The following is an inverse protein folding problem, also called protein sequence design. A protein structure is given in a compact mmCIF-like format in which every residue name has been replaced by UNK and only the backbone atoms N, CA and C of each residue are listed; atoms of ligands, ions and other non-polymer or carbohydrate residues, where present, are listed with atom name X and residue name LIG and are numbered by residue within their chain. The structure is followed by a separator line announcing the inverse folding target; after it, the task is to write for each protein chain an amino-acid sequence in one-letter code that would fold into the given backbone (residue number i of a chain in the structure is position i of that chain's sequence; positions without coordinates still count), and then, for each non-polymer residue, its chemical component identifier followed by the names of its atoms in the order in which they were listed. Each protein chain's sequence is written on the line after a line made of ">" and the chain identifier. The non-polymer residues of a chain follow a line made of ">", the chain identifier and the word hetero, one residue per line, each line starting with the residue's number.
data_IF_719638641544
#
_entry.id   IF_719638641544
#
_cell.length_a   1.000
_cell.length_b   1.000
_cell.length_c   1.000
_cell.angle_alpha   90.00
_cell.angle_beta   90.00
_cell.angle_gamma   90.00
#
_symmetry.space_group_name_H-M   'P 1'
#
loop_
_entity.id
_entity.type
_entity.pdbx_description
1 polymer ?
#
# COMPACT_ATOMS: atom_id res chain seq x y z
N UNK A 1 23.60 40.55 -37.20
CA UNK A 1 24.63 41.19 -37.16
C UNK A 1 25.02 39.22 -36.84
N UNK A 2 26.41 38.08 -36.70
CA UNK A 2 26.45 37.05 -36.75
C UNK A 2 27.46 37.19 -35.47
N UNK A 3 27.00 36.42 -34.34
CA UNK A 3 28.17 35.94 -33.52
C UNK A 3 27.47 35.04 -32.22
N UNK A 4 27.71 33.44 -32.64
CA UNK A 4 27.98 32.46 -31.98
C UNK A 4 28.85 32.28 -31.15
N UNK A 5 29.14 31.68 -30.22
CA UNK A 5 29.58 31.34 -29.32
C UNK A 5 28.97 30.55 -27.70
N UNK A 6 29.72 28.99 -27.92
CA UNK A 6 28.66 28.46 -27.18
C UNK A 6 30.07 27.94 -26.08
N UNK A 7 29.67 28.24 -24.47
CA UNK A 7 30.45 27.55 -23.74
C UNK A 7 29.38 26.28 -22.88
N UNK A 8 29.79 25.20 -22.69
CA UNK A 8 29.79 24.18 -22.15
C UNK A 8 30.72 22.95 -21.97
N UNK A 9 31.42 21.91 -21.25
CA UNK A 9 31.09 21.78 -19.73
C UNK A 9 32.82 22.15 -18.68
N UNK A 10 32.22 22.28 -17.05
CA UNK A 10 33.21 21.85 -16.60
C UNK A 10 32.58 20.74 -15.82
N UNK A 11 33.21 19.23 -16.00
CA UNK A 11 33.16 17.99 -15.51
C UNK A 11 34.42 18.37 -13.91
N UNK A 12 34.00 18.16 -13.29
CA UNK A 12 35.15 17.40 -12.00
C UNK A 12 34.26 16.23 -11.48
N UNK A 13 35.16 15.22 -11.90
CA UNK A 13 35.57 13.89 -11.68
C UNK A 13 36.68 14.31 -10.77
N UNK A 14 36.25 13.79 -9.17
CA UNK A 14 37.10 13.75 -8.25
C UNK A 14 37.42 12.04 -8.09
N UNK A 15 38.41 11.72 -8.48
CA UNK A 15 38.61 10.18 -7.74
C UNK A 15 39.95 9.63 -7.08
N UNK A 16 39.25 8.80 -6.11
CA UNK A 16 40.45 8.39 -5.04
C UNK A 16 39.35 7.25 -4.27
N UNK A 17 39.35 6.00 -4.44
CA UNK A 17 40.48 5.15 -4.36
C UNK A 17 40.34 4.45 -2.90
N UNK A 18 39.77 3.60 -1.98
CA UNK A 18 40.21 2.36 -1.34
C UNK A 18 39.20 1.42 -0.65
N UNK A 19 39.63 0.55 -1.33
CA UNK A 19 38.60 -0.78 -0.75
C UNK A 19 39.76 -1.77 -0.19
N UNK A 20 39.19 -2.71 0.50
CA UNK A 20 37.98 -2.66 1.95
C UNK A 20 38.07 -2.85 3.13
N UNK A 21 37.10 -2.28 4.06
CA UNK A 21 37.47 -3.31 5.36
C UNK A 21 35.76 -4.14 5.84
N UNK A 22 35.77 -5.56 5.61
CA UNK A 22 35.69 -6.23 6.26
C UNK A 22 35.00 -6.15 7.45
N UNK A 23 33.48 -5.86 7.91
CA UNK A 23 33.59 -6.19 9.43
C UNK A 23 31.70 -6.74 9.32
N UNK A 24 31.38 -8.07 9.00
CA UNK A 24 30.48 -8.54 8.73
C UNK A 24 30.30 -9.23 9.98
N UNK A 25 29.32 -8.95 10.72
CA UNK A 25 29.28 -9.79 12.42
C UNK A 25 28.52 -11.29 11.96
N UNK A 26 29.40 -12.13 11.80
CA UNK A 26 29.10 -13.72 12.00
C UNK A 26 28.73 -13.79 13.05
N UNK A 27 27.43 -14.04 13.29
CA UNK A 27 26.92 -14.54 14.55
C UNK A 27 26.63 -16.61 14.19
N UNK A 28 28.39 -17.15 14.15
CA UNK A 28 28.05 -18.29 14.30
C UNK A 28 28.85 -18.91 15.28
N UNK A 29 29.16 -19.08 16.42
CA UNK A 29 29.31 -19.63 17.88
C UNK A 29 28.28 -20.52 18.08
N UNK A 30 28.55 -22.22 17.57
CA UNK A 30 27.94 -23.51 18.55
C UNK A 30 29.55 -24.06 18.49
N UNK A 31 29.24 -24.02 20.11
CA UNK A 31 30.14 -25.65 20.36
C UNK A 31 29.46 -25.60 21.79
N UNK A 32 29.43 -27.07 22.29
CA UNK A 32 28.47 -27.21 23.54
C UNK A 32 28.88 -27.97 24.53
N UNK A 33 28.57 -27.75 25.83
CA UNK A 33 28.77 -28.41 27.29
C UNK A 33 27.68 -28.70 27.47
N UNK A 34 27.20 -29.91 27.82
CA UNK A 34 25.86 -30.83 28.89
C UNK A 34 27.37 -31.09 29.94
N UNK A 35 26.98 -31.25 31.11
CA UNK A 35 26.82 -32.73 31.58
C UNK A 35 26.03 -31.91 33.20
N UNK A 36 25.17 -32.67 33.94
CA UNK A 36 24.63 -33.15 35.24
C UNK A 36 24.66 -32.57 36.61
N UNK A 37 23.87 -31.67 36.95
CA UNK A 37 22.80 -32.83 38.13
C UNK A 37 23.94 -32.08 39.72
N UNK A 38 23.59 -31.85 40.40
CA UNK A 38 21.89 -31.75 41.37
C UNK A 38 21.68 -31.15 42.41
N UNK A 39 20.35 -30.74 43.18
CA UNK A 39 20.11 -30.86 44.49
C UNK A 39 20.08 -29.78 45.19
N UNK A 40 18.72 -29.23 45.35
CA UNK A 40 18.16 -29.12 47.14
C UNK A 40 16.71 -28.26 46.46
N UNK A 41 15.46 -29.43 46.65
CA UNK A 41 13.96 -29.57 47.25
C UNK A 41 13.79 -27.95 48.09
N UNK A 42 12.35 -28.45 47.75
CA UNK A 42 11.00 -28.32 48.11
C UNK A 42 10.47 -26.44 48.24
N UNK A 43 9.30 -26.39 47.59
CA UNK A 43 7.74 -26.59 48.36
C UNK A 43 6.83 -25.61 46.86
N UNK A 44 5.86 -26.70 47.25
CA UNK A 44 4.60 -26.53 46.33
C UNK A 44 3.82 -24.88 46.97
N UNK A 45 3.14 -24.71 45.47
CA UNK A 45 2.07 -23.75 45.65
C UNK A 45 1.35 -23.70 44.08
N UNK A 46 0.33 -24.20 43.93
CA UNK A 46 -0.82 -24.49 43.01
C UNK A 46 -1.41 -22.75 42.87
N UNK A 47 -1.26 -22.27 41.67
CA UNK A 47 -1.84 -21.52 41.28
C UNK A 47 -2.45 -20.92 39.88
N UNK A 48 -3.42 -21.59 39.42
CA UNK A 48 -3.95 -21.67 38.23
C UNK A 48 -4.43 -19.47 38.08
N UNK A 49 -3.85 -19.01 36.87
CA UNK A 49 -4.42 -17.99 36.33
C UNK A 49 -4.14 -17.42 35.40
N UNK A 50 -5.56 -17.90 34.76
CA UNK A 50 -5.31 -17.66 32.72
C UNK A 50 -5.17 -16.00 32.84
N UNK A 51 -4.59 -15.97 31.44
CA UNK A 51 -4.36 -14.48 30.76
C UNK A 51 -2.65 -14.55 30.38
N UNK A 52 -2.60 -14.58 28.55
CA UNK A 52 -2.54 -14.10 28.09
C UNK A 52 -2.25 -14.15 26.45
N UNK A 53 -3.05 -13.26 25.89
CA UNK A 53 -3.44 -13.82 24.30
C UNK A 53 -2.02 -13.56 23.64
N UNK A 54 -1.29 -14.60 23.24
CA UNK A 54 -0.21 -15.35 22.02
C UNK A 54 -0.59 -14.66 20.51
N UNK A 55 -0.85 -13.87 20.07
CA UNK A 55 -0.76 -13.65 18.83
C UNK A 55 -0.09 -14.47 17.60
N UNK A 56 -1.00 -15.45 17.45
CA UNK A 56 -0.74 -15.98 16.48
C UNK A 56 -1.12 -15.58 14.82
N UNK A 57 0.73 -15.79 14.45
CA UNK A 57 1.24 -14.94 13.44
C UNK A 57 1.07 -16.12 12.13
N UNK A 58 -0.54 -16.28 11.70
CA UNK A 58 -0.89 -16.86 10.56
C UNK A 58 0.57 -16.96 9.29
N UNK A 59 0.91 -17.36 8.41
CA UNK A 59 1.92 -17.23 7.60
C UNK A 59 0.48 -16.92 6.63
N UNK A 60 0.72 -15.57 5.64
CA UNK A 60 -0.59 -14.84 4.55
C UNK A 60 -0.06 -16.39 3.65
N UNK A 61 -1.06 -17.12 3.14
CA UNK A 61 -1.37 -17.72 2.37
C UNK A 61 -1.59 -16.95 1.28
N UNK A 62 -0.94 -18.10 -0.42
CA UNK A 62 -0.73 -17.16 -1.25
C UNK A 62 -2.32 -16.69 -2.31
N UNK A 63 -2.70 -15.82 -2.39
CA UNK A 63 -4.25 -14.83 -2.75
C UNK A 63 -4.12 -15.83 -3.86
N UNK A 64 -5.03 -16.94 -4.31
CA UNK A 64 -5.13 -17.44 -5.93
C UNK A 64 -5.80 -16.12 -6.38
N UNK A 65 -5.58 -15.69 -7.58
CA UNK A 65 -6.40 -15.03 -8.71
C UNK A 65 -7.77 -14.99 -8.87
N UNK A 66 -8.70 -15.00 -7.68
CA UNK A 66 -10.01 -15.60 -7.70
C UNK A 66 -10.93 -14.59 -8.83
N UNK A 67 -11.05 -15.09 -10.12
CA UNK A 67 -12.23 -14.69 -10.78
C UNK A 67 -13.73 -14.46 -10.24
N UNK A 68 -13.36 -13.21 -10.29
CA UNK A 68 -14.58 -12.22 -9.48
C UNK A 68 -15.88 -13.53 -8.91
N UNK A 69 -15.74 -13.44 -7.84
CA UNK A 69 -16.85 -14.03 -6.56
C UNK A 69 -17.80 -13.14 -6.81
N UNK A 70 -19.24 -13.78 -6.66
CA UNK A 70 -20.32 -12.90 -7.13
C UNK A 70 -20.19 -12.47 -5.47
N UNK A 71 -20.08 -10.79 -5.54
CA UNK A 71 -20.16 -10.58 -4.76
C UNK A 71 -21.16 -10.02 -3.55
N UNK A 72 -21.03 -10.71 -1.99
CA UNK A 72 -22.38 -10.93 -1.36
C UNK A 72 -22.10 -9.37 -1.07
N UNK A 73 -23.64 -8.63 -1.13
CA UNK A 73 -23.10 -6.62 -0.76
C UNK A 73 -22.91 -6.56 0.76
N UNK A 74 -23.63 -7.47 1.29
CA UNK A 74 -23.76 -7.58 2.77
C UNK A 74 -22.74 -8.10 3.74
N UNK A 75 -21.81 -9.04 3.10
CA UNK A 75 -20.82 -9.40 3.52
C UNK A 75 -19.23 -8.11 3.13
N UNK A 76 -19.16 -7.82 2.13
CA UNK A 76 -18.88 -6.64 1.64
C UNK A 76 -19.20 -5.20 2.55
N UNK A 77 -20.00 -5.28 3.19
CA UNK A 77 -20.59 -4.00 3.72
C UNK A 77 -20.14 -4.28 5.38
N UNK A 78 -20.05 -5.69 5.40
CA UNK A 78 -19.52 -5.72 7.05
C UNK A 78 -17.93 -5.68 7.11
N UNK A 79 -17.50 -5.98 6.28
CA UNK A 79 -16.08 -5.55 6.07
C UNK A 79 -15.61 -4.36 5.93
N UNK A 80 -14.96 -3.67 6.96
CA UNK A 80 -13.96 -2.11 6.49
C UNK A 80 -12.94 -2.27 6.69
N UNK A 81 -12.23 -1.17 5.93
CA UNK A 81 -10.62 -1.67 6.05
C UNK A 81 -9.97 -2.67 4.70
N UNK A 82 -8.77 -2.56 4.74
CA UNK A 82 -8.03 -3.85 3.88
C UNK A 82 -8.68 -4.14 2.90
N UNK A 83 -8.00 -5.53 2.51
CA UNK A 83 -8.00 -6.14 1.27
C UNK A 83 -9.47 -6.00 0.80
N UNK A 84 -10.35 -5.60 -0.03
CA UNK A 84 -11.85 -6.03 -0.56
C UNK A 84 -11.79 -6.87 -1.64
N UNK A 85 -10.93 -7.07 -2.22
CA UNK A 85 -10.55 -8.41 -3.23
C UNK A 85 -9.70 -7.95 -4.58
N UNK A 86 -10.00 -8.76 -5.52
CA UNK A 86 -9.56 -8.43 -6.81
C UNK A 86 -10.36 -8.37 -7.81
N UNK A 87 -10.88 -7.34 -8.71
CA UNK A 87 -11.57 -7.05 -9.94
C UNK A 87 -10.39 -6.30 -11.00
N UNK A 88 -11.10 -6.94 -12.44
CA UNK A 88 -10.14 -6.63 -13.71
C UNK A 88 -8.84 -6.24 -13.55
N UNK A 89 -8.41 -7.06 -12.97
CA UNK A 89 -6.59 -7.22 -12.27
C UNK A 89 -5.93 -5.97 -11.54
N UNK A 90 -6.90 -5.16 -11.38
CA UNK A 90 -6.86 -4.43 -9.90
C UNK A 90 -7.56 -5.14 -8.46
N UNK A 91 -6.55 -5.20 -7.48
CA UNK A 91 -6.54 -5.56 -6.11
C UNK A 91 -7.50 -4.01 -5.41
N UNK A 92 -8.30 -4.22 -4.95
CA UNK A 92 -9.11 -2.86 -3.82
C UNK A 92 -8.97 -3.03 -2.95
N UNK A 93 -8.29 -1.90 -1.96
CA UNK A 93 -7.75 -1.71 -0.56
C UNK A 93 -9.04 -0.91 -0.17
N UNK A 94 -9.84 -0.62 0.74
CA UNK A 94 -10.28 0.45 1.56
C UNK A 94 -9.81 0.65 2.66
N UNK A 95 -9.70 2.08 2.79
CA UNK A 95 -9.16 2.25 3.80
C UNK A 95 -9.72 2.56 5.22
N UNK A 96 -9.09 2.62 6.50
CA UNK A 96 -9.52 2.29 7.72
C UNK A 96 -10.74 2.51 8.11
N UNK A 97 -11.35 3.38 7.42
CA UNK A 97 -13.31 3.95 7.81
C UNK A 97 -13.77 4.24 6.77
N UNK A 98 -13.87 3.05 5.66
CA UNK A 98 -14.23 2.63 4.25
C UNK A 98 -15.05 1.01 4.63
N UNK A 99 -15.90 1.04 4.03
CA UNK A 99 -16.13 -0.60 4.04
C UNK A 99 -16.05 -1.06 2.56
N UNK A 100 -15.79 -2.51 2.43
CA UNK A 100 -15.08 -3.03 0.91
C UNK A 100 -16.52 -2.63 0.12
N UNK A 101 -18.01 -2.53 0.31
CA UNK A 101 -18.78 -1.95 -0.35
C UNK A 101 -18.91 -0.77 -1.27
N UNK A 102 -18.48 -0.06 0.11
CA UNK A 102 -18.17 1.09 -0.21
C UNK A 102 -17.48 1.77 -1.30
N UNK A 103 -15.83 0.84 -0.84
CA UNK A 103 -14.60 0.38 -2.01
C UNK A 103 -14.73 0.49 -3.16
N UNK A 104 -15.50 -0.93 -3.16
CA UNK A 104 -15.94 -1.46 -4.66
C UNK A 104 -16.92 0.05 -5.58
N UNK A 105 -17.63 0.56 -4.78
CA UNK A 105 -18.64 1.87 -5.53
C UNK A 105 -17.30 3.13 -6.29
N UNK A 106 -16.63 3.32 -4.97
CA UNK A 106 -15.04 4.02 -5.23
C UNK A 106 -14.62 3.54 -6.74
N UNK A 107 -14.11 2.33 -6.58
CA UNK A 107 -12.88 1.95 -7.93
C UNK A 107 -14.11 2.16 -9.25
N UNK A 108 -15.16 1.54 -9.33
CA UNK A 108 -16.26 2.26 -10.67
C UNK A 108 -15.91 3.27 -11.27
N UNK A 109 -16.15 4.65 -10.16
CA UNK A 109 -16.11 5.71 -10.12
C UNK A 109 -14.62 6.35 -10.44
N UNK A 110 -13.74 5.73 -9.85
CA UNK A 110 -12.69 6.00 -10.41
C UNK A 110 -11.50 5.45 -12.23
N UNK A 111 -12.91 4.37 -12.06
CA UNK A 111 -12.34 3.85 -13.32
C UNK A 111 -12.89 4.49 -14.18
N UNK A 112 -14.49 5.11 -14.41
CA UNK A 112 -15.01 5.56 -15.21
C UNK A 112 -14.54 7.32 -15.62
N UNK A 113 -13.69 7.79 -14.85
CA UNK A 113 -13.09 9.34 -14.14
C UNK A 113 -12.34 9.83 -15.36
N UNK A 114 -11.94 10.95 -15.60
CA UNK A 114 -11.38 11.35 -16.51
C UNK A 114 -10.13 12.17 -15.58
N UNK A 115 -8.69 11.96 -15.96
CA UNK A 115 -7.97 12.00 -15.05
C UNK A 115 -6.78 13.46 -15.80
N UNK A 116 -6.50 14.25 -15.14
CA UNK A 116 -5.62 15.37 -15.84
C UNK A 116 -4.40 15.61 -15.25
N UNK A 117 -3.58 16.06 -15.97
CA UNK A 117 -2.52 16.04 -15.23
C UNK A 117 -1.86 17.50 -14.51
N UNK A 118 -1.91 17.15 -13.38
CA UNK A 118 -2.00 18.69 -12.54
C UNK A 118 -0.73 18.66 -11.37
N UNK A 119 -0.20 19.82 -11.32
CA UNK A 119 1.25 20.45 -10.44
C UNK A 119 -0.01 21.19 -8.96
N UNK A 120 -0.08 20.64 -8.53
CA UNK A 120 -1.14 21.80 -7.10
C UNK A 120 -0.02 23.08 -6.54
N UNK A 121 1.39 22.42 -6.02
CA UNK A 121 2.12 23.57 -6.05
C UNK A 121 3.72 23.19 -6.91
N UNK A 122 4.00 24.37 -7.24
CA UNK A 122 5.28 24.36 -8.01
C UNK A 122 6.41 23.74 -7.97
N UNK A 123 6.25 23.49 -6.86
CA UNK A 123 7.57 22.13 -5.75
C UNK A 123 7.32 20.81 -5.82
N UNK A 124 6.00 20.84 -6.18
CA UNK A 124 5.75 18.91 -6.29
C UNK A 124 5.68 18.62 -7.51
N UNK A 125 6.00 17.02 -7.75
CA UNK A 125 5.91 16.71 -9.17
C UNK A 125 3.82 16.53 -9.77
N UNK A 126 3.94 17.01 -10.69
CA UNK A 126 3.09 16.88 -11.59
C UNK A 126 2.07 15.24 -11.45
N UNK A 127 0.79 15.42 -11.17
CA UNK A 127 0.31 13.77 -10.77
C UNK A 127 -0.96 14.21 -11.92
N UNK A 128 -1.22 12.60 -12.35
CA UNK A 128 -2.46 12.76 -13.12
C UNK A 128 -3.89 12.66 -11.72
N UNK A 129 -4.97 13.75 -11.70
CA UNK A 129 -5.57 13.89 -10.69
C UNK A 129 -7.07 13.50 -11.25
N UNK A 130 -8.24 13.71 -10.38
CA UNK A 130 -9.15 13.59 -10.64
C UNK A 130 -10.71 13.44 -8.93
N UNK A 131 -11.29 14.55 -9.28
CA UNK A 131 -12.14 14.50 -8.45
C UNK A 131 -13.20 13.56 -8.78
N UNK A 132 -14.20 12.76 -7.59
CA UNK A 132 -15.35 11.95 -7.90
C UNK A 132 -16.15 12.47 -6.71
N UNK A 133 -17.58 12.18 -6.86
CA UNK A 133 -18.30 12.15 -6.00
C UNK A 133 -19.13 10.91 -6.20
N UNK A 134 -18.91 9.81 -4.86
CA UNK A 134 -19.59 8.67 -4.69
C UNK A 134 -20.28 8.44 -3.19
N UNK A 135 -21.44 7.79 -3.44
CA UNK A 135 -22.84 7.41 -2.25
C UNK A 135 -22.53 6.22 -1.70
N UNK A 136 -21.70 6.38 -0.48
CA UNK A 136 -22.08 5.36 0.33
C UNK A 136 -23.28 4.38 0.10
N UNK A 137 -23.31 2.96 0.19
CA UNK A 137 -24.34 2.05 -0.20
C UNK A 137 -24.87 1.85 0.80
N UNK A 138 -24.46 1.73 1.94
CA UNK A 138 -24.44 1.14 3.10
C UNK A 138 -24.83 2.71 4.10
N UNK A 139 -24.67 4.08 4.34
CA UNK A 139 -25.00 5.07 4.74
C UNK A 139 -25.90 5.57 4.25
N UNK A 140 -25.58 5.49 2.89
CA UNK A 140 -26.40 6.71 2.11
C UNK A 140 -25.42 8.00 1.89
N UNK A 141 -24.54 8.39 2.51
CA UNK A 141 -24.08 9.50 2.26
C UNK A 141 -23.19 9.94 1.18
N UNK A 142 -22.96 10.73 0.69
CA UNK A 142 -22.47 11.29 -0.64
C UNK A 142 -20.93 11.89 -0.12
N UNK A 143 -19.75 11.21 -0.62
CA UNK A 143 -18.37 11.93 -0.33
C UNK A 143 -17.83 12.35 -1.82
N UNK A 144 -16.96 13.46 -1.76
CA UNK A 144 -16.04 13.94 -2.38
C UNK A 144 -14.75 13.32 -1.89
N UNK A 145 -14.26 13.18 -3.34
CA UNK A 145 -12.99 12.17 -3.34
C UNK A 145 -11.88 12.29 -4.31
N UNK A 146 -10.73 12.95 -3.54
CA UNK A 146 -9.33 13.42 -4.73
C UNK A 146 -8.99 12.15 -4.93
N UNK A 147 -8.98 11.60 -5.94
CA UNK A 147 -8.29 10.75 -6.72
C UNK A 147 -6.65 10.83 -7.51
N UNK A 148 -5.62 10.53 -6.79
CA UNK A 148 -4.13 10.70 -7.39
C UNK A 148 -3.60 9.47 -8.02
N UNK A 149 -3.64 9.41 -9.69
CA UNK A 149 -2.64 8.44 -9.73
C UNK A 149 -1.40 8.38 -9.18
N UNK A 150 -0.18 7.72 -8.39
CA UNK A 150 0.92 7.33 -8.46
C UNK A 150 1.50 7.62 -9.56
N UNK A 151 2.70 7.71 -9.41
CA UNK A 151 3.90 8.46 -10.98
C UNK A 151 4.28 7.54 -11.66
N UNK A 152 4.36 5.69 -10.52
CA UNK A 152 4.60 4.78 -11.93
C UNK A 152 3.34 4.19 -12.85
N UNK A 153 2.10 4.56 -12.21
CA UNK A 153 0.99 4.76 -13.15
C UNK A 153 0.09 3.21 -12.73
N UNK A 154 0.66 2.66 -11.33
CA UNK A 154 0.23 0.82 -11.17
C UNK A 154 -0.77 1.11 -10.13
N UNK A 155 -0.93 2.44 -9.03
CA UNK A 155 -1.98 2.66 -8.53
C UNK A 155 -2.46 3.98 -8.55
N UNK A 156 -3.80 3.85 -8.10
CA UNK A 156 -4.56 5.20 -7.77
C UNK A 156 -5.10 4.82 -6.16
N UNK A 157 -5.26 6.17 -5.76
CA UNK A 157 -5.28 6.66 -4.54
C UNK A 157 -6.82 7.87 -4.18
N UNK A 158 -7.88 7.42 -4.23
CA UNK A 158 -8.76 8.18 -3.73
C UNK A 158 -9.03 8.10 -2.75
N UNK A 159 -9.13 9.45 -2.07
CA UNK A 159 -9.41 10.07 -0.32
C UNK A 159 -10.13 11.10 -0.76
N UNK A 160 -11.08 11.33 1.20
CA UNK A 160 -11.62 12.23 0.91
C UNK A 160 -10.32 13.22 1.73
N UNK A 161 -10.68 14.23 1.19
CA UNK A 161 -9.54 15.40 1.26
C UNK A 161 -9.96 16.10 2.87
N UNK A 162 -11.07 15.62 3.72
CA UNK A 162 -11.00 16.33 4.96
C UNK A 162 -10.92 14.82 6.31
N UNK A 163 -11.01 13.56 5.76
CA UNK A 163 -10.52 12.46 6.40
C UNK A 163 -9.71 11.15 5.55
N UNK A 164 -8.24 11.94 5.74
CA UNK A 164 -8.13 10.01 4.84
C UNK A 164 -8.03 8.91 5.29
N UNK A 165 -9.16 8.50 6.33
CA UNK A 165 -9.44 7.53 6.43
C UNK A 165 -10.55 6.78 5.80
N UNK A 166 -10.98 7.64 5.04
CA UNK A 166 -12.33 7.56 3.88
C UNK A 166 -11.49 7.56 2.47
N UNK A 167 -11.72 6.31 1.72
CA UNK A 167 -10.81 6.43 0.81
C UNK A 167 -11.27 4.62 0.24
N UNK A 168 -10.04 4.63 -0.85
CA UNK A 168 -9.81 3.18 -1.76
C UNK A 168 -8.40 3.50 -2.04
N UNK A 169 -7.46 2.53 -1.92
CA UNK A 169 -6.29 2.75 -2.77
C UNK A 169 -6.65 1.39 -3.91
N UNK A 170 -6.38 1.33 -5.18
CA UNK A 170 -6.56 0.46 -6.05
C UNK A 170 -5.54 0.33 -7.02
N UNK A 171 -4.82 -1.06 -6.87
CA UNK A 171 -3.73 -1.70 -7.08
C UNK A 171 -3.82 -2.60 -8.34
N UNK A 172 -2.83 -1.95 -9.27
CA UNK A 172 -2.48 -2.81 -10.31
C UNK A 172 -1.64 -4.27 -10.58
N UNK A 173 -2.76 -5.43 -10.50
CA UNK A 173 -1.60 -6.81 -10.58
C UNK A 173 -1.06 -6.87 -11.64
N UNK A 174 -1.77 -6.52 -12.94
CA UNK A 174 -1.26 -6.94 -14.17
C UNK A 174 -1.24 -5.46 -14.88
N UNK A 175 -0.05 -5.90 -16.64
CA UNK A 175 -0.96 -4.31 -17.51
C UNK A 175 -1.56 -4.72 -17.96
N UNK A 176 -2.42 -3.48 -18.42
CA UNK A 176 -2.03 -2.24 -18.94
C UNK A 176 -2.03 -1.35 -17.48
N UNK A 177 -1.03 -0.14 -17.34
CA UNK A 177 -1.04 1.14 -16.33
C UNK A 177 -1.96 1.66 -16.47
N UNK A 178 -2.21 2.16 -15.45
CA UNK A 178 -3.60 3.09 -14.85
C UNK A 178 -4.50 4.05 -16.04
N UNK A 179 -3.46 5.03 -16.75
CA UNK A 179 -3.91 5.72 -17.68
C UNK A 179 -4.03 5.39 -19.19
N UNK A 180 -3.69 4.12 -19.20
CA UNK A 180 -3.82 3.16 -20.27
C UNK A 180 -5.42 2.96 -19.95
N UNK A 181 -6.07 2.80 -18.86
CA UNK A 181 -7.45 2.22 -18.53
C UNK A 181 -8.47 3.24 -18.44
N UNK A 182 -8.29 4.55 -18.07
CA UNK A 182 -9.05 5.45 -17.50
C UNK A 182 -8.77 6.61 -18.84
N UNK A 183 -10.14 7.25 -18.61
CA UNK A 183 -9.92 8.75 -19.86
C UNK A 183 -8.87 9.42 -19.17
N UNK A 184 -7.57 10.04 -19.85
CA UNK A 184 -6.64 11.03 -19.48
C UNK A 184 -7.00 12.29 -20.69
N UNK A 185 -6.39 13.23 -19.75
CA UNK A 185 -6.40 14.99 -20.40
C UNK A 185 -5.47 15.79 -20.34
N UNK A 186 -4.74 16.37 -21.16
CA UNK A 186 -3.45 17.00 -21.01
C UNK A 186 -3.73 18.43 -20.70
#
# INVERSE_FOLDING_TARGET
>A
MKKILPLLPALLLVGCSSSPADDEPNFTDTTPHSTNSDSTTLADADANTDSTASASSAPAAPFKLQKAEKDDDSALAAQVGGICGIRDYAQIIADDATDCAFALDIYKHAMDATYRLETPHPTVTEAWQSDITVKNPNSGDSYDLHCIMATNQKSVHCRNPDDANIGTRIELTARPIFSERVHTEY
#
